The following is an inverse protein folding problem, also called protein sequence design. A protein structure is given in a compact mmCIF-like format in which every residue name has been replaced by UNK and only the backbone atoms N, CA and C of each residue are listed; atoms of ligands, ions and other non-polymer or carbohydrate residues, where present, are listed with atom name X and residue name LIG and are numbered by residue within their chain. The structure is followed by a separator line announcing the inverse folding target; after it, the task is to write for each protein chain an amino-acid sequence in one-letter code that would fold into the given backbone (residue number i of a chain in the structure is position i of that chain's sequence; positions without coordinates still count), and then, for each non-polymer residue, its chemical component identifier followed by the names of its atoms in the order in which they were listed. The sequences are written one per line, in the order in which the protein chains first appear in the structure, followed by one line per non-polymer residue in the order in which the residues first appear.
data_IF_727807664178
#
_entry.id   IF_727807664178
#
_cell.length_a   1.000
_cell.length_b   1.000
_cell.length_c   1.000
_cell.angle_alpha   90.00
_cell.angle_beta   90.00
_cell.angle_gamma   90.00
#
_symmetry.space_group_name_H-M   'P 1'
#
loop_
_entity.id
_entity.type
_entity.pdbx_description
1 polymer ?
#
# COMPACT_ATOMS: atom_id res chain seq x y z
N UNK A 1 8.45 6.63 -11.20
CA UNK A 1 7.36 7.73 -10.70
C UNK A 1 7.46 8.65 -10.16
N UNK A 2 6.84 9.39 -10.06
CA UNK A 2 7.06 10.37 -9.34
C UNK A 2 6.82 10.94 -7.59
N UNK A 3 5.78 9.67 -7.16
CA UNK A 3 5.14 10.22 -5.89
C UNK A 3 5.11 8.58 -5.57
N UNK A 4 4.92 8.55 -4.03
CA UNK A 4 4.90 7.20 -3.13
C UNK A 4 4.12 6.64 -3.71
N UNK A 5 3.11 7.23 -3.27
CA UNK A 5 1.40 7.07 -3.50
C UNK A 5 1.16 6.07 -5.05
N UNK A 6 1.96 6.08 -6.08
CA UNK A 6 1.78 5.49 -7.46
C UNK A 6 2.57 3.67 -6.91
N UNK A 7 3.71 3.71 -6.73
CA UNK A 7 4.13 2.73 -6.21
C UNK A 7 3.38 1.75 -5.14
N UNK A 8 2.26 2.50 -4.60
CA UNK A 8 1.46 1.66 -3.27
C UNK A 8 0.80 1.07 -4.24
N UNK A 9 -0.20 2.15 -5.27
CA UNK A 9 -0.74 1.55 -6.01
C UNK A 9 -0.35 0.62 -6.83
N UNK A 10 0.66 0.18 -7.59
CA UNK A 10 1.50 -0.59 -7.97
C UNK A 10 1.32 -1.73 -7.28
N UNK A 11 1.93 -1.79 -6.10
CA UNK A 11 2.56 -2.87 -4.96
C UNK A 11 0.97 -3.37 -4.36
N UNK A 12 0.12 -2.87 -4.46
CA UNK A 12 -0.37 -3.41 -3.91
C UNK A 12 -2.01 -3.83 -5.25
N UNK A 13 -1.28 -3.79 -6.42
CA UNK A 13 -2.42 -4.29 -7.44
C UNK A 13 -1.37 -5.59 -7.20
N UNK A 14 -0.26 -5.92 -6.79
CA UNK A 14 0.42 -7.50 -7.20
C UNK A 14 -0.24 -8.00 -6.17
N UNK A 15 -0.59 -7.41 -4.61
CA UNK A 15 -1.56 -8.19 -3.61
C UNK A 15 -3.08 -8.69 -4.37
N UNK A 16 -3.45 -7.98 -5.04
CA UNK A 16 -4.81 -8.07 -5.73
C UNK A 16 -4.71 -9.16 -6.28
N UNK A 17 -3.82 -9.12 -7.25
CA UNK A 17 -3.37 -10.27 -8.59
C UNK A 17 -3.26 -11.52 -7.91
N UNK A 18 -2.33 -11.31 -6.49
CA UNK A 18 -2.40 -12.60 -5.69
C UNK A 18 -3.28 -12.79 -4.80
N UNK A 19 -4.76 -12.87 -5.09
CA UNK A 19 -5.99 -13.09 -4.28
C UNK A 19 -5.80 -12.82 -3.08
N UNK A 20 -5.30 -11.48 -2.70
CA UNK A 20 -5.46 -11.51 -1.11
C UNK A 20 -7.02 -10.52 -0.86
N UNK A 21 -7.69 -11.16 -0.15
CA UNK A 21 -9.02 -11.22 0.35
C UNK A 21 -8.97 -9.63 1.20
N UNK A 22 -7.29 -9.38 2.03
CA UNK A 22 -7.54 -8.48 2.83
C UNK A 22 -5.89 -8.07 2.20
N UNK A 23 -5.76 -6.56 2.23
CA UNK A 23 -4.35 -5.28 1.72
C UNK A 23 -4.39 -4.71 2.96
N UNK A 24 -3.34 -4.65 4.08
CA UNK A 24 -2.88 -3.42 4.62
C UNK A 24 -2.13 -3.09 4.51
N UNK A 25 -1.94 -1.73 4.36
CA UNK A 25 -1.54 -0.54 3.89
C UNK A 25 -1.34 0.36 5.07
N UNK A 26 0.15 0.79 5.74
CA UNK A 26 0.21 1.58 6.64
C UNK A 26 1.53 2.92 6.16
N UNK A 27 1.22 3.92 6.36
CA UNK A 27 1.92 5.12 6.82
C UNK A 27 2.55 5.62 7.60
N UNK A 28 3.58 5.93 8.11
CA UNK A 28 4.51 5.86 9.19
C UNK A 28 5.24 6.90 9.23
N UNK A 29 4.85 8.10 9.54
CA UNK A 29 5.96 9.19 9.34
C UNK A 29 6.46 9.57 11.18
N UNK A 30 7.77 9.43 11.45
CA UNK A 30 8.05 10.10 12.90
C UNK A 30 9.70 10.62 12.68
N UNK A 31 9.80 11.63 12.87
CA UNK A 31 10.67 12.49 12.73
C UNK A 31 11.13 12.44 11.62
N UNK A 32 12.11 12.06 11.01
CA UNK A 32 12.47 12.10 9.60
C UNK A 32 12.72 11.08 9.03
N UNK A 33 11.86 10.08 9.43
CA UNK A 33 12.07 8.89 8.63
C UNK A 33 10.43 8.76 8.36
N UNK A 34 10.33 7.95 7.17
CA UNK A 34 8.75 7.52 6.89
C UNK A 34 8.70 6.21 6.72
N UNK A 35 7.87 5.25 7.11
CA UNK A 35 8.23 3.79 6.52
C UNK A 35 6.39 2.92 6.16
N UNK A 36 6.77 2.88 4.80
CA UNK A 36 5.38 2.17 4.39
C UNK A 36 5.34 0.86 4.16
N UNK A 37 4.12 0.38 4.70
CA UNK A 37 4.39 -0.90 5.43
C UNK A 37 2.94 -2.00 4.16
N UNK A 38 3.09 -2.79 3.59
CA UNK A 38 2.14 -3.47 2.82
C UNK A 38 2.09 -4.59 3.08
N UNK A 39 0.73 -5.23 3.61
CA UNK A 39 1.18 -6.72 4.05
C UNK A 39 -0.60 -7.08 2.95
N UNK A 40 -0.17 -8.84 2.90
CA UNK A 40 -1.36 -9.50 2.21
C UNK A 40 -1.61 -10.49 2.63
N UNK A 41 -2.78 -11.06 2.37
CA UNK A 41 -2.83 -12.20 2.44
C UNK A 41 -3.31 -13.21 1.49
N UNK A 42 -2.59 -13.37 0.09
CA UNK A 42 -2.80 -13.58 -0.68
C UNK A 42 -1.77 -14.45 -1.24
N UNK A 43 -1.77 -15.72 -2.21
CA UNK A 43 -1.19 -17.06 -1.94
C UNK A 43 0.32 -17.04 -1.73
N UNK A 44 1.21 -15.85 -1.89
CA UNK A 44 2.50 -15.62 -1.32
C UNK A 44 3.66 -16.04 -2.59
N UNK A 45 4.85 -16.11 -1.98
CA UNK A 45 5.41 -16.49 -2.81
C UNK A 45 6.95 -17.22 -2.38
N UNK A 46 7.04 -18.32 -3.30
CA UNK A 46 8.47 -19.01 -3.09
C UNK A 46 9.79 -17.96 -2.78
N UNK A 47 10.58 -18.32 -2.00
CA UNK A 47 12.06 -17.77 -1.85
C UNK A 47 12.76 -17.63 -3.25
N UNK A 48 12.42 -18.35 -4.25
CA UNK A 48 13.02 -17.89 -5.73
C UNK A 48 11.81 -16.86 -6.28
N UNK A 49 10.72 -16.76 -6.34
CA UNK A 49 10.24 -15.62 -6.76
C UNK A 49 10.43 -14.55 -5.73
N UNK A 50 10.49 -14.28 -4.45
CA UNK A 50 10.83 -13.19 -3.84
C UNK A 50 12.19 -12.69 -4.66
N UNK A 51 12.52 -13.17 -4.78
CA UNK A 51 14.29 -12.66 -5.14
C UNK A 51 14.20 -12.22 -7.01
N UNK A 52 13.20 -12.81 -7.51
CA UNK A 52 12.65 -12.54 -8.61
C UNK A 52 11.97 -11.30 -8.60
N UNK A 53 11.38 -11.37 -7.85
CA UNK A 53 10.46 -9.76 -7.71
C UNK A 53 11.46 -8.64 -7.18
N UNK A 54 12.48 -8.57 -7.11
CA UNK A 54 12.73 -7.50 -6.06
C UNK A 54 13.98 -7.48 -7.34
N UNK A 55 14.86 -7.78 -8.38
CA UNK A 55 15.59 -8.06 -9.00
C UNK A 55 14.69 -6.98 -10.86
N UNK A 56 15.21 -5.77 -10.61
CA UNK A 56 14.48 -5.33 -11.75
C UNK A 56 14.70 -5.65 -13.41
N UNK A 57 15.79 -6.44 -13.23
CA UNK A 57 16.63 -7.38 -14.85
C UNK A 57 16.12 -8.76 -14.55
N UNK A 58 15.11 -9.24 -13.90
CA UNK A 58 14.89 -10.38 -13.17
C UNK A 58 14.31 -11.40 -14.06
N UNK A 59 13.31 -10.05 -14.40
CA UNK A 59 12.12 -9.94 -15.22
C UNK A 59 12.20 -11.18 -16.43
N UNK A 60 12.38 -10.62 -16.62
CA UNK A 60 12.32 -11.50 -18.15
C UNK A 60 11.25 -11.67 -18.84
N UNK A 61 10.99 -11.74 -19.29
CA UNK A 61 10.29 -12.03 -20.15
C UNK A 61 9.04 -12.23 -19.91
N UNK A 62 8.65 -11.82 -20.29
CA UNK A 62 7.31 -12.27 -20.42
C UNK A 62 6.73 -11.90 -19.84
N UNK A 63 6.24 -11.48 -19.87
CA UNK A 63 5.33 -11.39 -18.90
C UNK A 63 4.85 -10.44 -18.34
N UNK A 64 5.91 -9.74 -18.18
CA UNK A 64 5.18 -9.30 -17.15
C UNK A 64 5.13 -7.96 -17.06
N UNK A 65 4.45 -6.99 -17.10
CA UNK A 65 3.43 -6.10 -17.26
C UNK A 65 4.12 -5.66 -15.61
N UNK A 66 3.82 -5.91 -15.28
CA UNK A 66 3.83 -5.71 -13.66
C UNK A 66 5.13 -5.67 -13.36
N UNK A 67 5.77 -5.91 -13.41
CA UNK A 67 7.17 -6.14 -12.66
C UNK A 67 8.07 -5.24 -12.50
N UNK A 68 7.78 -3.78 -12.56
CA UNK A 68 8.88 -3.03 -11.67
C UNK A 68 8.16 -2.51 -10.68
N UNK A 69 7.41 -2.49 -10.18
CA UNK A 69 6.89 -1.91 -8.96
C UNK A 69 7.35 -1.89 -7.70
N UNK A 70 7.92 -3.52 -7.43
CA UNK A 70 8.31 -3.39 -6.34
C UNK A 70 9.96 -3.05 -6.46
N UNK A 71 10.77 -3.64 -7.37
CA UNK A 71 12.28 -2.69 -7.90
C UNK A 71 12.22 -1.34 -7.85
N UNK A 72 11.13 -1.09 -8.10
CA UNK A 72 11.34 0.64 -8.28
C UNK A 72 10.92 1.56 -6.87
N UNK A 73 10.07 0.89 -6.18
CA UNK A 73 9.96 1.07 -4.94
C UNK A 73 11.49 0.85 -3.55
N UNK A 74 11.65 -0.20 -3.95
CA UNK A 74 13.39 -0.69 -2.91
C UNK A 74 14.05 0.10 -3.43
N UNK A 75 14.34 0.74 -4.73
CA UNK A 75 15.08 1.88 -5.04
C UNK A 75 15.13 3.29 -4.73
N UNK A 76 14.10 3.48 -4.20
CA UNK A 76 13.28 4.91 -4.25
C UNK A 76 14.04 4.99 -3.00
N UNK A 77 13.65 4.01 -1.64
CA UNK A 77 13.89 3.59 -0.32
C UNK A 77 15.67 3.84 -0.01
N UNK A 78 16.33 2.86 -0.65
CA UNK A 78 17.57 2.92 -0.71
C UNK A 78 18.67 4.28 -1.13
N UNK A 79 17.70 4.93 -1.96
CA UNK A 79 18.43 6.13 -2.27
C UNK A 79 18.27 7.58 -1.48
N UNK A 80 17.37 7.22 -0.85
CA UNK A 80 17.15 8.18 0.35
C UNK A 80 18.03 7.70 1.75
N UNK A 81 19.16 6.26 1.68
CA UNK A 81 19.82 6.08 2.93
C UNK A 81 18.78 5.06 3.53
N UNK A 82 17.84 5.29 3.27
CA UNK A 82 16.59 4.01 3.82
C UNK A 82 16.74 2.52 3.66
N UNK A 83 16.03 2.20 3.79
CA UNK A 83 15.69 0.51 3.99
C UNK A 83 14.63 0.23 3.06
N UNK A 84 14.57 -1.57 2.58
CA UNK A 84 13.96 -1.87 2.34
C UNK A 84 13.91 -3.58 2.48
N UNK A 85 12.83 -4.51 3.23
CA UNK A 85 12.39 -5.42 3.45
C UNK A 85 11.09 -6.09 2.58
N UNK A 86 11.19 -7.21 2.27
CA UNK A 86 10.18 -8.07 1.53
C UNK A 86 10.02 -9.76 2.70
N UNK A 87 9.16 -9.87 2.88
CA UNK A 87 9.23 -11.55 3.04
C UNK A 87 7.67 -12.08 2.76
N UNK A 88 7.99 -13.23 2.48
CA UNK A 88 6.49 -14.01 1.49
C UNK A 88 6.86 -15.27 2.25
N UNK A 89 5.91 -16.10 2.14
CA UNK A 89 5.64 -17.93 2.20
C UNK A 89 4.27 -18.28 1.47
N UNK A 90 4.67 -19.24 0.62
CA UNK A 90 3.61 -19.59 0.04
C UNK A 90 1.78 -20.21 0.77
N UNK A 91 1.25 -19.63 0.73
CA UNK A 91 -0.11 -19.79 1.26
C UNK A 91 -0.26 -18.81 2.78
N UNK A 92 0.42 -17.57 2.63
CA UNK A 92 0.20 -16.80 3.89
C UNK A 92 0.35 -15.53 3.39
N UNK A 93 0.65 -15.47 2.52
CA UNK A 93 0.74 -13.81 1.80
C UNK A 93 2.38 -13.24 1.63
N UNK A 94 2.27 -11.73 1.96
CA UNK A 94 3.64 -11.07 1.31
C UNK A 94 3.40 -9.86 2.69
N UNK A 95 4.79 -9.40 3.00
CA UNK A 95 4.79 -8.53 3.46
C UNK A 95 5.84 -7.64 3.33
N UNK A 96 5.82 -6.38 3.22
CA UNK A 96 6.86 -5.25 2.47
C UNK A 96 7.32 -4.48 3.10
N UNK A 97 8.33 -3.83 3.72
CA UNK A 97 8.66 -2.22 4.07
C UNK A 97 9.53 -1.85 3.74
N UNK A 98 9.10 -0.43 3.14
CA UNK A 98 10.49 0.25 2.64
C UNK A 98 10.27 1.75 3.61
N UNK A 99 11.37 1.74 4.20
CA UNK A 99 11.67 2.67 5.62
C UNK A 99 12.83 3.90 4.17
N UNK A 100 11.80 5.54 4.51
CA UNK A 100 13.15 6.89 3.75
C UNK A 100 13.34 7.41 4.37
N UNK A 101 14.48 8.05 4.39
CA UNK A 101 15.12 9.40 5.26
C UNK A 101 14.04 10.70 4.70
N UNK A 102 12.89 10.91 5.11
CA UNK A 102 12.77 12.11 4.50
C UNK A 102 13.34 13.75 4.22
N UNK A 103 14.02 14.22 4.99
CA UNK A 103 15.52 14.87 4.68
C UNK A 103 16.08 14.87 3.76
N UNK A 104 16.60 13.68 2.55
CA UNK A 104 17.09 13.37 1.59
C UNK A 104 16.81 14.24 0.73
N UNK A 105 18.05 14.14 -0.43
CA UNK A 105 17.67 15.04 -1.25
C UNK A 105 16.89 14.16 -2.52
N UNK A 106 16.99 12.86 -2.35
CA UNK A 106 16.53 12.06 -3.18
C UNK A 106 15.32 11.43 -3.02
N UNK A 107 14.30 12.40 -1.64
CA UNK A 107 13.26 11.91 -0.95
C UNK A 107 11.95 12.32 -2.69
N UNK A 108 11.38 11.42 -2.78
CA UNK A 108 10.32 11.56 -3.51
C UNK A 108 8.70 12.49 -2.69
N UNK A 109 8.04 12.91 -2.92
CA UNK A 109 6.87 13.06 -2.30
C UNK A 109 5.86 12.06 -2.14
N UNK A 110 5.67 12.01 -0.72
CA UNK A 110 4.02 10.95 -0.44
C UNK A 110 3.15 11.06 -1.99
N UNK A 111 2.85 12.14 -1.65
CA UNK A 111 1.72 12.52 -3.02
C UNK A 111 0.68 12.32 -2.52
N UNK A 112 -0.91 12.01 -3.14
CA UNK A 112 -2.22 11.44 -2.60
C UNK A 112 -2.37 10.44 -2.46
N UNK A 113 -1.74 9.91 -1.13
CA UNK A 113 -2.09 8.56 -0.74
C UNK A 113 -3.89 8.14 -0.69
N UNK A 114 -4.35 9.36 -0.14
CA UNK A 114 -6.34 9.30 0.16
C UNK A 114 -6.43 8.57 -0.73
N UNK A 115 -6.44 10.00 -2.01
CA UNK A 115 -6.84 8.76 -3.07
C UNK A 115 -6.65 7.81 -3.78
N UNK A 116 -5.12 7.23 -3.87
CA UNK A 116 -5.06 5.86 -3.90
C UNK A 116 -5.86 5.46 -2.89
N UNK A 117 -6.25 5.08 -1.80
CA UNK A 117 -6.82 4.45 -0.83
C UNK A 117 -7.71 4.07 -1.65
N UNK A 118 -8.72 5.45 -1.54
CA UNK A 118 -9.91 5.43 -2.19
C UNK A 118 -10.41 4.84 -3.54
N UNK A 119 -9.10 4.96 -4.44
CA UNK A 119 -9.55 4.20 -6.02
C UNK A 119 -9.35 2.40 -5.45
N UNK A 120 -8.56 2.12 -5.27
CA UNK A 120 -8.33 0.90 -4.46
C UNK A 120 -10.00 0.50 -3.92
N UNK A 121 -10.51 0.98 -3.66
CA UNK A 121 -11.59 0.46 -2.40
C UNK A 121 -12.95 0.39 -3.76
N UNK A 122 -12.77 2.06 -4.65
CA UNK A 122 -13.63 1.63 -5.38
C UNK A 122 -13.85 0.83 -6.74
N UNK A 123 -12.25 0.31 -7.18
CA UNK A 123 -12.21 -0.34 -8.15
C UNK A 123 -12.10 -2.31 -7.30
N UNK A 124 -12.45 -1.94 -6.12
CA UNK A 124 -12.15 -3.55 -5.71
C UNK A 124 -12.97 -3.78 -4.45
N UNK A 125 -14.27 -3.32 -4.94
CA UNK A 125 -15.53 -3.19 -3.80
C UNK A 125 -15.43 -4.62 -2.97
N UNK A 126 -14.82 -5.58 -3.45
CA UNK A 126 -15.38 -6.94 -3.27
C UNK A 126 -14.64 -7.39 -2.08
N UNK A 127 -13.12 -6.83 -1.93
CA UNK A 127 -11.85 -6.91 -1.11
C UNK A 127 -11.65 -5.73 -0.29
N UNK A 128 -11.27 -6.05 1.16
CA UNK A 128 -10.71 -5.48 1.85
C UNK A 128 -9.46 -4.95 2.03
N UNK A 129 -9.90 -3.63 2.71
CA UNK A 129 -8.65 -2.71 2.95
C UNK A 129 -8.08 -2.22 4.34
N UNK A 130 -7.44 -2.33 5.01
CA UNK A 130 -7.28 -1.89 6.24
C UNK A 130 -6.34 -0.79 6.51
N UNK A 131 -6.18 0.56 6.09
CA UNK A 131 -4.92 1.72 5.91
C UNK A 131 -5.24 1.82 7.26
N UNK A 132 -3.99 2.37 7.48
CA UNK A 132 -3.68 3.63 8.88
C UNK A 132 -2.12 4.31 8.32
N UNK A 133 -2.63 5.84 8.69
CA UNK A 133 -1.63 6.85 8.68
C UNK A 133 -1.33 6.94 10.13
N UNK A 134 0.05 7.48 10.29
CA UNK A 134 0.64 7.83 11.87
C UNK A 134 1.59 8.96 11.11
N UNK A 135 1.54 10.07 12.19
CA UNK A 135 2.53 11.15 11.91
C UNK A 135 2.93 11.30 13.49
N UNK A 136 4.09 11.03 14.14
CA UNK A 136 4.46 11.72 15.51
C UNK A 136 3.73 11.24 16.45
N UNK A 137 3.75 10.05 16.83
CA UNK A 137 2.24 10.02 17.65
C UNK A 137 0.60 9.58 17.83
N UNK A 138 0.20 10.37 16.40
CA UNK A 138 -0.62 10.72 16.20
C UNK A 138 -1.08 9.66 14.95
N UNK A 139 -2.73 9.10 14.89
CA UNK A 139 -2.61 7.72 13.69
C UNK A 139 -4.95 8.10 13.66
N UNK A 140 -4.59 7.43 12.38
CA UNK A 140 -5.96 6.93 12.02
C UNK A 140 -6.11 5.94 11.27
N UNK A 141 -6.99 4.84 11.50
CA UNK A 141 -7.15 4.04 10.73
C UNK A 141 -8.50 3.89 9.47
N UNK A 142 -8.32 3.30 8.55
CA UNK A 142 -9.44 3.27 7.96
C UNK A 142 -9.84 1.28 7.53
N UNK A 143 -10.59 1.05 8.31
CA UNK A 143 -10.94 -0.63 7.53
C UNK A 143 -12.23 -0.99 7.24
N UNK A 144 -11.89 -1.36 5.77
CA UNK A 144 -13.77 -1.70 5.18
C UNK A 144 -14.15 -2.66 6.09
N UNK A 145 -13.87 -3.28 6.66
CA UNK A 145 -14.45 -4.62 7.57
C UNK A 145 -15.48 -4.24 8.31
N UNK A 146 -14.45 -2.87 8.81
CA UNK A 146 -15.61 -2.82 10.05
C UNK A 146 -16.92 -1.58 9.15
N UNK A 147 -16.61 -0.91 8.25
CA UNK A 147 -17.58 -0.18 6.87
C UNK A 147 -18.63 -1.50 6.60
N UNK A 148 -18.09 -2.17 6.28
CA UNK A 148 -18.95 -3.24 5.95
C UNK A 148 -20.14 -4.06 7.62
N UNK A 149 -19.72 -3.97 8.26
CA UNK A 149 -20.38 -4.11 9.57
C UNK A 149 -21.12 -3.48 9.75
N UNK A 150 -20.90 -2.04 10.09
CA UNK A 150 -21.99 -0.70 10.25
C UNK A 150 -22.75 -0.85 8.74
N UNK A 151 -22.51 -0.82 7.73
CA UNK A 151 -23.52 -0.61 6.91
C UNK A 151 -24.71 -1.99 6.55
N UNK A 152 -23.83 -3.12 6.94
CA UNK A 152 -25.06 -3.86 6.76
C UNK A 152 -24.46 -4.77 5.38
N UNK A 153 -25.71 -5.85 4.86
CA UNK A 153 -25.16 -6.35 3.64
C UNK A 153 -26.55 -5.51 2.83
N UNK A 154 -26.19 -5.69 1.30
CA UNK A 154 -26.81 -5.08 0.42
C UNK A 154 -26.39 -3.47 0.06
N UNK A 155 -25.55 -3.55 1.06
CA UNK A 155 -24.66 -1.69 0.58
C UNK A 155 -23.28 -2.23 0.13
N UNK A 156 -22.57 -1.81 -1.21
CA UNK A 156 -21.61 -2.29 -1.92
C UNK A 156 -20.86 -1.01 -1.33
N UNK A 157 -19.03 -1.17 -1.31
CA UNK A 157 -18.61 0.14 -0.84
C UNK A 157 -18.47 0.59 -1.55
N UNK A 158 -18.63 0.88 -3.28
CA UNK A 158 -18.35 1.35 -4.14
C UNK A 158 -19.29 2.44 -4.52
N UNK A 159 -20.97 1.88 -3.56
CA UNK A 159 -21.46 2.87 -4.12
C UNK A 159 -21.39 4.44 -3.69
N UNK A 160 -21.94 5.24 -4.45
CA UNK A 160 -21.64 6.75 -4.58
C UNK A 160 -21.17 7.22 -3.17
N UNK A 161 -22.75 6.92 -2.15
CA UNK A 161 -22.58 7.21 -0.87
C UNK A 161 -21.49 7.19 0.07
N UNK A 162 -21.19 5.65 -0.11
CA UNK A 162 -20.37 5.29 0.65
C UNK A 162 -18.53 5.75 0.03
N UNK A 163 -18.37 5.94 -1.15
CA UNK A 163 -17.52 6.58 -1.46
C UNK A 163 -17.30 8.07 -1.07
N UNK A 164 -18.30 8.97 -0.86
CA UNK A 164 -17.96 10.10 -0.53
C UNK A 164 -17.86 10.14 0.63
N UNK A 165 -18.44 9.17 1.77
CA UNK A 165 -18.14 9.22 3.01
C UNK A 165 -16.29 8.70 3.42
N UNK A 166 -15.96 8.18 3.00
CA UNK A 166 -14.34 7.42 2.42
C UNK A 166 -13.63 8.77 2.48
N UNK A 167 -14.19 9.06 1.04
CA UNK A 167 -13.13 10.42 0.77
C UNK A 167 -12.98 11.62 1.94
N UNK A 168 -14.34 11.82 2.32
CA UNK A 168 -14.58 12.82 3.95
C UNK A 168 -13.73 12.86 4.75
N UNK A 169 -14.00 10.71 5.14
CA UNK A 169 -12.71 10.78 6.35
C UNK A 169 -11.97 11.21 6.40
N UNK A 170 -11.20 10.55 4.69
CA UNK A 170 -9.70 10.50 4.84
C UNK A 170 -9.35 11.63 5.02
N UNK A 171 -9.67 12.60 4.39
CA UNK A 171 -9.31 13.82 3.96
C UNK A 171 -9.25 14.73 6.27
N UNK A 172 -10.34 14.71 6.38
CA UNK A 172 -10.40 15.10 8.11
C UNK A 172 -9.89 14.32 8.96
N UNK A 173 -9.31 13.15 8.98
CA UNK A 173 -8.82 12.08 9.54
C UNK A 173 -7.26 12.87 9.38
N UNK A 174 -6.86 13.07 8.35
CA UNK A 174 -5.67 13.44 7.82
C UNK A 174 -5.18 14.75 8.37
N UNK A 175 -6.42 16.07 8.35
CA UNK A 175 -5.71 17.01 9.56
C UNK A 175 -5.63 17.03 10.39
N UNK A 176 -6.61 16.16 11.56
CA UNK A 176 -6.08 15.74 12.62
C UNK A 176 -4.82 14.85 12.95
N UNK A 177 -3.85 15.04 12.09
CA UNK A 177 -2.58 14.13 12.55
C UNK A 177 -1.58 15.02 12.01
N UNK A 178 -1.95 16.26 11.51
CA UNK A 178 -1.15 17.28 10.71
C UNK A 178 -0.87 18.82 11.72
#
# INVERSE_FOLDING_TARGET
MRELSLHVMDIVQNSLSAGASLTEISVTEQGKQMAIAIIDNGRGMSQEQVKSVIDPFFTTRTTRKVGLGVPLFKMAAEQTGGSFSISSELGAGTRLTAVFQTTSVDMIPLGDINSTISLLIRCNPDRDFLFRRAKDGKEFTLDTRELRRVLGEGVALDAPEVMEWIDAYLAEQTETIF
#
